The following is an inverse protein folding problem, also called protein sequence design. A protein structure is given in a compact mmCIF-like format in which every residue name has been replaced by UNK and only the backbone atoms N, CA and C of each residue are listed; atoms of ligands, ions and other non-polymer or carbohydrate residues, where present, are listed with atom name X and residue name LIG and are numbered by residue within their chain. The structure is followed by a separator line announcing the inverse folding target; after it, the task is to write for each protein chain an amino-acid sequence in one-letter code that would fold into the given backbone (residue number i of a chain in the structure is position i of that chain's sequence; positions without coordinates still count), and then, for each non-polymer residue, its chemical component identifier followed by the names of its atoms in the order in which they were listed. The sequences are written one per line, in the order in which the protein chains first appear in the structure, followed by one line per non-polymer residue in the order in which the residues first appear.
data_IF_345160831079
#
_entry.id   IF_345160831079
#
_cell.length_a   1.000
_cell.length_b   1.000
_cell.length_c   1.000
_cell.angle_alpha   90.00
_cell.angle_beta   90.00
_cell.angle_gamma   90.00
#
_symmetry.space_group_name_H-M   'P 1'
#
loop_
_entity.id
_entity.type
_entity.pdbx_description
1 polymer ?
#
# COMPACT_ATOMS: atom_id res chain seq x y z
N UNK A 1 -10.49 6.25 18.54
CA UNK A 1 -10.62 4.98 19.02
C UNK A 1 -9.90 4.20 17.86
N UNK A 2 -10.17 4.24 16.57
CA UNK A 2 -9.45 4.32 15.33
C UNK A 2 -8.11 4.45 15.20
N UNK A 3 -7.88 5.69 15.51
CA UNK A 3 -6.58 6.42 15.16
C UNK A 3 -5.88 5.90 16.74
N UNK A 4 -5.85 5.95 17.62
CA UNK A 4 -5.36 5.54 18.39
C UNK A 4 -4.99 3.48 18.43
N UNK A 5 -6.17 3.10 17.28
CA UNK A 5 -5.66 1.34 17.06
C UNK A 5 -4.55 1.17 16.25
N UNK A 6 -5.04 1.78 15.42
CA UNK A 6 -3.81 2.54 14.19
C UNK A 6 -2.34 2.28 14.94
N UNK A 7 -2.48 3.62 15.79
CA UNK A 7 -1.07 4.18 16.39
C UNK A 7 -0.35 2.42 17.00
N UNK A 8 -1.24 2.02 17.73
CA UNK A 8 -0.91 1.09 18.39
C UNK A 8 -0.54 -0.31 18.05
N UNK A 9 -1.28 -0.80 16.84
CA UNK A 9 -0.90 -1.36 15.66
C UNK A 9 0.51 -1.73 15.17
N UNK A 10 0.71 -0.06 14.60
CA UNK A 10 2.14 0.40 14.38
C UNK A 10 3.03 0.44 15.43
N UNK A 11 3.00 0.22 16.84
CA UNK A 11 3.64 -0.01 17.95
C UNK A 11 4.01 -1.52 18.05
N UNK A 12 2.69 -1.97 18.01
CA UNK A 12 3.73 -3.43 18.27
C UNK A 12 4.05 -4.42 16.58
N UNK A 13 4.59 -3.62 15.83
CA UNK A 13 5.39 -4.06 14.83
C UNK A 13 6.76 -2.99 14.65
N UNK A 14 6.62 -2.02 15.37
CA UNK A 14 8.22 -1.37 15.70
C UNK A 14 8.75 -2.01 17.10
N UNK A 15 7.90 -2.36 17.90
CA UNK A 15 8.37 -2.67 19.08
C UNK A 15 8.80 -4.10 18.86
N UNK A 16 8.41 -5.26 18.12
CA UNK A 16 8.46 -6.76 17.74
C UNK A 16 8.13 -7.59 18.82
N UNK A 17 7.00 -6.87 19.50
CA UNK A 17 6.03 -7.42 20.36
C UNK A 17 5.87 -9.04 20.21
N UNK A 18 5.39 -9.31 18.23
CA UNK A 18 5.25 -10.44 18.45
C UNK A 18 5.88 -10.81 17.07
N UNK A 19 5.66 -11.89 16.90
CA UNK A 19 6.13 -12.23 15.45
C UNK A 19 5.75 -12.03 14.02
N UNK A 20 6.26 -11.58 12.60
CA UNK A 20 5.81 -11.22 11.88
C UNK A 20 4.47 -12.09 11.17
N UNK A 21 4.69 -13.48 11.15
CA UNK A 21 3.90 -14.55 11.02
C UNK A 21 2.36 -13.92 11.66
N UNK A 22 2.44 -13.83 13.15
CA UNK A 22 1.03 -13.51 14.52
C UNK A 22 0.69 -12.61 13.57
N UNK A 23 1.71 -11.41 13.42
CA UNK A 23 1.13 -10.20 13.09
C UNK A 23 0.59 -9.87 11.91
N UNK A 24 1.23 -10.57 11.19
CA UNK A 24 0.36 -10.27 9.48
C UNK A 24 -1.40 -11.11 9.59
N UNK A 25 -0.91 -12.34 10.63
CA UNK A 25 -2.29 -12.85 11.17
C UNK A 25 -3.89 -12.39 11.46
N UNK A 26 -2.95 -11.41 12.68
CA UNK A 26 -3.97 -11.11 13.55
C UNK A 26 -4.41 -9.93 12.80
N UNK A 27 -3.36 -8.73 12.60
CA UNK A 27 -3.61 -7.65 12.11
C UNK A 27 -3.88 -6.88 10.57
N UNK A 28 -3.62 -7.80 9.63
CA UNK A 28 -3.26 -7.22 8.46
C UNK A 28 -4.71 -6.36 7.99
N UNK A 29 -5.70 -7.91 7.99
CA UNK A 29 -7.17 -7.65 7.36
C UNK A 29 -7.53 -6.48 7.95
N UNK A 30 -7.36 -6.26 9.36
CA UNK A 30 -8.16 -5.18 9.92
C UNK A 30 -7.21 -3.54 9.41
N UNK A 31 -6.16 -3.85 9.20
CA UNK A 31 -5.50 -2.81 8.47
C UNK A 31 -6.16 -2.37 7.01
N UNK A 32 -6.30 -3.25 6.47
CA UNK A 32 -6.41 -3.60 5.13
C UNK A 32 -8.11 -2.91 4.96
N UNK A 33 -8.81 -3.38 5.74
CA UNK A 33 -10.54 -2.48 5.79
C UNK A 33 -10.35 -1.94 5.99
N UNK A 34 -9.33 -0.73 6.96
CA UNK A 34 -10.16 0.41 7.31
C UNK A 34 -9.20 1.61 6.25
N UNK A 35 -8.32 1.18 5.53
CA UNK A 35 -7.62 2.25 4.47
C UNK A 35 -8.44 3.31 3.70
N UNK A 36 -10.30 2.84 3.62
CA UNK A 36 -11.32 3.85 2.93
C UNK A 36 -12.45 4.03 3.87
N UNK A 37 -11.48 4.68 5.43
CA UNK A 37 -12.52 4.86 6.14
C UNK A 37 -12.52 6.39 5.75
N UNK A 38 -14.06 6.54 6.14
CA UNK A 38 -14.58 7.89 5.86
C UNK A 38 -14.09 9.12 6.31
N UNK A 39 -13.63 9.03 7.42
CA UNK A 39 -12.47 10.17 7.90
C UNK A 39 -10.90 9.99 7.55
N UNK A 40 -10.45 10.95 6.76
CA UNK A 40 -9.42 11.48 5.88
C UNK A 40 -8.03 10.83 7.06
N UNK A 41 -7.62 11.64 8.27
CA UNK A 41 -7.29 11.41 9.07
C UNK A 41 -6.98 9.93 9.52
N UNK A 42 -8.41 9.47 9.98
CA UNK A 42 -8.19 7.62 10.13
C UNK A 42 -7.60 6.70 9.27
N UNK A 43 -8.01 7.03 7.80
CA UNK A 43 -7.72 6.62 6.70
C UNK A 43 -5.91 6.50 6.05
N UNK A 44 -5.46 7.64 6.86
CA UNK A 44 -4.47 8.29 6.52
C UNK A 44 -3.76 7.41 7.57
N UNK A 45 -3.74 7.55 8.98
CA UNK A 45 -3.25 6.85 10.11
C UNK A 45 -3.00 5.28 10.05
N UNK A 46 -4.01 4.31 8.84
CA UNK A 46 -4.24 3.30 8.47
C UNK A 46 -3.07 2.93 7.44
N UNK A 47 -3.36 3.85 6.52
CA UNK A 47 -2.12 3.78 5.42
C UNK A 47 -1.01 3.99 6.02
N UNK A 48 -0.33 4.72 6.55
CA UNK A 48 1.01 4.86 7.63
C UNK A 48 1.14 3.45 7.85
N UNK A 49 0.67 3.04 9.02
CA UNK A 49 0.64 1.43 9.23
C UNK A 49 0.91 0.42 8.45
N UNK A 50 0.03 0.72 7.61
CA UNK A 50 0.28 -0.64 6.23
C UNK A 50 1.43 -0.35 5.63
N UNK A 51 2.04 0.81 4.93
CA UNK A 51 3.16 1.24 4.27
C UNK A 51 4.28 0.54 5.39
N UNK A 52 4.27 1.03 6.56
CA UNK A 52 5.52 0.19 7.74
C UNK A 52 5.06 -1.56 7.70
N UNK A 53 3.35 -1.65 7.84
CA UNK A 53 3.85 -3.40 8.23
C UNK A 53 4.34 -4.05 6.12
N UNK A 54 4.54 -3.36 4.93
CA UNK A 54 4.81 -3.82 3.62
C UNK A 54 6.22 -4.02 3.77
N UNK A 55 7.04 -3.24 4.93
CA UNK A 55 8.58 -3.00 4.85
C UNK A 55 9.15 -4.49 5.91
N UNK A 56 8.18 -5.63 6.50
CA UNK A 56 8.36 -6.50 7.09
C UNK A 56 7.74 -7.79 6.74
N UNK A 57 6.79 -7.61 5.78
CA UNK A 57 6.20 -8.93 5.20
C UNK A 57 6.65 -9.27 4.78
N UNK A 58 6.74 -10.40 4.35
CA UNK A 58 7.36 -11.66 3.54
C UNK A 58 6.51 -11.21 1.92
N UNK A 59 7.38 -11.59 0.80
CA UNK A 59 7.21 -11.45 -0.20
C UNK A 59 5.70 -12.45 -0.77
N UNK A 60 5.84 -13.21 -0.60
CA UNK A 60 4.26 -14.40 -0.63
C UNK A 60 2.81 -13.98 -0.11
N UNK A 61 2.95 -13.31 1.03
CA UNK A 61 2.26 -12.23 1.84
C UNK A 61 1.83 -11.24 1.08
N UNK A 62 3.00 -10.44 0.57
CA UNK A 62 2.74 -8.95 -0.38
C UNK A 62 1.73 -9.23 -1.26
N UNK A 63 2.05 -10.51 -2.24
CA UNK A 63 1.98 -10.57 -3.14
C UNK A 63 0.30 -10.67 -3.37
N UNK A 64 0.09 -11.44 -2.33
CA UNK A 64 -1.83 -12.49 -1.98
C UNK A 64 -2.56 -11.96 -1.63
N UNK A 65 -2.11 -10.99 -0.67
CA UNK A 65 -2.96 -9.42 0.32
C UNK A 65 -2.65 -8.30 0.02
N UNK A 66 -1.72 -7.84 -0.69
CA UNK A 66 -2.02 -6.95 -0.99
C UNK A 66 -1.69 -6.67 -2.63
N UNK A 67 -0.91 -7.09 -3.45
CA UNK A 67 -0.09 -6.61 -4.78
C UNK A 67 -1.61 -6.80 -5.49
N UNK A 68 -2.16 -8.36 -5.80
CA UNK A 68 -3.48 -9.20 -6.21
C UNK A 68 -4.57 -8.26 -6.31
N UNK A 69 -5.15 -7.80 -4.73
CA UNK A 69 -6.37 -7.08 -4.65
C UNK A 69 -6.45 -5.55 -5.47
N UNK A 70 -4.87 -5.32 -5.87
CA UNK A 70 -4.40 -3.37 -5.37
C UNK A 70 -5.11 -3.44 -6.87
N UNK A 71 -4.63 -4.52 -7.95
CA UNK A 71 -4.92 -4.35 -9.41
C UNK A 71 -7.13 -3.86 -9.37
N UNK A 72 -7.42 -4.25 -8.53
CA UNK A 72 -9.05 -3.85 -8.44
C UNK A 72 -9.22 -2.46 -8.27
N UNK A 73 -8.29 -2.23 -7.04
CA UNK A 73 -8.25 -1.09 -6.05
C UNK A 73 -8.18 0.29 -7.27
N UNK A 74 -7.06 0.00 -7.91
CA UNK A 74 -6.24 1.13 -8.42
C UNK A 74 -6.95 1.33 -10.34
N UNK A 75 -7.68 0.76 -10.15
CA UNK A 75 -9.44 1.20 -11.47
C UNK A 75 -9.70 2.28 -11.18
N UNK A 76 -10.30 3.26 -12.68
CA UNK A 76 -10.79 4.09 -12.45
C UNK A 76 -12.19 4.22 -12.31
N UNK A 77 -13.15 2.85 -12.33
CA UNK A 77 -14.18 2.56 -11.51
C UNK A 77 -14.06 2.80 -9.97
N UNK A 78 -12.96 2.95 -9.33
CA UNK A 78 -12.58 3.14 -7.90
C UNK A 78 -12.82 4.53 -7.47
N UNK A 79 -13.22 4.78 -6.49
CA UNK A 79 -12.84 6.06 -5.87
C UNK A 79 -11.37 7.01 -5.65
N UNK A 80 -11.29 8.20 -6.06
CA UNK A 80 -9.96 8.75 -6.03
C UNK A 80 -9.43 8.46 -5.06
N UNK A 81 -9.86 8.07 -3.55
CA UNK A 81 -9.54 7.85 -2.44
C UNK A 81 -8.93 6.62 -2.63
N UNK A 82 -9.21 5.53 -3.05
CA UNK A 82 -9.11 4.37 -3.07
C UNK A 82 -7.32 4.36 -3.97
N UNK A 83 -7.72 4.86 -5.27
CA UNK A 83 -6.59 5.24 -6.31
C UNK A 83 -5.55 5.90 -5.59
N UNK A 84 -5.50 7.04 -5.37
CA UNK A 84 -4.46 7.71 -3.86
C UNK A 84 -3.84 7.08 -3.10
N UNK A 85 -4.47 6.13 -2.56
CA UNK A 85 -4.20 4.90 -1.81
C UNK A 85 -3.19 4.08 -2.54
N UNK A 86 -3.51 3.44 -3.11
CA UNK A 86 -3.17 2.48 -4.49
C UNK A 86 -1.75 3.30 -5.27
N UNK A 87 -1.52 4.42 -5.19
CA UNK A 87 -0.64 5.22 -5.59
C UNK A 87 0.53 4.92 -3.98
N UNK A 88 0.41 4.96 -3.47
CA UNK A 88 1.56 5.11 -2.29
C UNK A 88 1.96 3.32 -2.15
N UNK A 89 1.22 2.41 -2.10
CA UNK A 89 1.51 1.24 -1.73
C UNK A 89 2.01 0.37 -2.65
N UNK A 90 1.57 1.37 -4.20
CA UNK A 90 3.04 0.45 -5.60
C UNK A 90 3.91 1.25 -5.61
N UNK A 91 4.14 2.51 -4.71
CA UNK A 91 5.54 2.83 -4.38
C UNK A 91 6.55 2.35 -3.32
N UNK A 92 5.88 1.69 -2.81
CA UNK A 92 6.62 1.31 -1.55
C UNK A 92 7.23 -0.22 -1.35
N UNK A 93 5.81 -0.81 -2.77
CA UNK A 93 6.23 -2.69 -2.92
C UNK A 93 7.28 -2.78 -3.90
N UNK A 94 7.46 -1.68 -4.68
CA UNK A 94 8.69 -1.48 -5.69
C UNK A 94 10.29 -1.86 -4.55
N UNK A 95 10.10 -1.28 -3.25
CA UNK A 95 11.56 -1.91 -2.20
C UNK A 95 11.53 -3.15 -2.38
N UNK A 96 10.24 -4.18 -2.40
CA UNK A 96 10.19 -5.71 -2.01
C UNK A 96 9.93 -6.55 -3.03
N UNK A 97 9.98 -6.37 -4.47
CA UNK A 97 9.86 -7.07 -5.94
C UNK A 97 11.53 -7.08 -6.69
N UNK A 98 11.78 -7.97 -6.77
CA UNK A 98 12.43 -7.95 -7.94
C UNK A 98 12.49 -6.94 -9.21
N UNK A 99 13.05 -6.35 -10.50
CA UNK A 99 12.64 -5.93 -10.94
C UNK A 99 12.05 -6.81 -12.23
N UNK A 100 11.92 -7.86 -12.34
CA UNK A 100 11.34 -8.60 -13.32
C UNK A 100 9.40 -8.54 -12.81
N UNK A 101 9.87 -8.55 -11.38
CA UNK A 101 8.32 -8.53 -11.25
C UNK A 101 7.71 -7.28 -11.29
N UNK A 102 8.54 -6.36 -10.47
CA UNK A 102 7.78 -4.83 -10.83
C UNK A 102 7.60 -4.51 -12.14
N UNK A 103 8.23 -4.51 -13.27
CA UNK A 103 8.33 -3.94 -14.69
C UNK A 103 6.60 -5.43 -15.23
N UNK A 104 6.35 -6.10 -14.79
CA UNK A 104 5.33 -7.36 -15.42
C UNK A 104 4.19 -6.88 -14.25
N UNK A 105 4.25 -6.80 -12.97
CA UNK A 105 3.00 -6.49 -12.36
C UNK A 105 2.44 -5.32 -11.79
N UNK A 106 3.60 -4.43 -11.31
CA UNK A 106 3.41 -2.94 -11.19
C UNK A 106 3.54 -2.23 -11.84
N UNK A 107 4.80 -2.12 -13.01
CA UNK A 107 4.26 -0.81 -13.92
C UNK A 107 3.10 -0.95 -15.00
N UNK A 108 2.27 -2.03 -14.97
CA UNK A 108 1.40 -1.73 -15.58
C UNK A 108 0.50 -0.78 -14.95
N UNK A 109 -0.24 -1.12 -14.00
CA UNK A 109 -0.68 0.10 -12.79
C UNK A 109 -0.56 1.25 -12.53
N UNK A 110 0.92 1.35 -12.55
CA UNK A 110 1.50 3.16 -12.61
C UNK A 110 1.54 3.63 -13.40
N UNK A 111 1.85 2.99 -15.01
CA UNK A 111 1.04 3.67 -16.06
C UNK A 111 -0.30 3.88 -16.19
N UNK A 112 -1.36 3.58 -15.59
CA UNK A 112 -2.64 3.70 -15.68
C UNK A 112 -3.13 4.94 -14.90
N UNK A 113 -2.02 4.73 -13.51
CA UNK A 113 -2.61 6.08 -12.82
C UNK A 113 -1.58 7.42 -12.94
N UNK A 114 -0.78 7.33 -13.92
CA UNK A 114 -0.08 8.59 -14.24
C UNK A 114 -1.04 8.96 -14.97
N UNK A 115 -1.82 8.36 -16.09
CA UNK A 115 -2.74 8.53 -17.07
C UNK A 115 -4.44 9.04 -16.42
N UNK A 116 -4.44 8.89 -14.79
CA UNK A 116 -5.81 8.88 -14.18
C UNK A 116 -5.90 10.14 -14.98
N UNK A 117 -8.07 10.23 -14.80
CA UNK A 117 -8.28 11.69 -14.33
C UNK A 117 -8.21 12.50 -13.91
N UNK A 118 -8.08 11.89 -12.39
CA UNK A 118 -8.48 12.77 -11.70
C UNK A 118 -6.45 13.83 -11.37
N UNK A 119 -6.43 15.11 -11.48
CA UNK A 119 -5.07 15.86 -11.13
C UNK A 119 -4.06 15.29 -10.27
N UNK A 120 -4.87 15.33 -8.80
CA UNK A 120 -4.21 14.55 -7.46
C UNK A 120 -3.88 13.19 -7.89
N UNK A 121 -4.70 12.15 -8.58
CA UNK A 121 -4.13 10.90 -8.98
C UNK A 121 -2.68 10.72 -9.43
N UNK A 122 -2.44 11.24 -10.51
CA UNK A 122 -1.48 11.89 -11.15
C UNK A 122 -0.14 12.26 -10.31
N UNK A 123 -0.84 13.36 -9.44
CA UNK A 123 0.18 14.11 -8.73
C UNK A 123 1.15 13.02 -7.93
N UNK A 124 0.03 12.68 -6.85
CA UNK A 124 0.62 11.09 -6.23
C UNK A 124 1.00 9.79 -6.89
N UNK A 125 0.54 9.59 -7.83
CA UNK A 125 1.73 8.34 -8.72
C UNK A 125 3.22 9.05 -9.14
N UNK A 126 3.56 10.15 -9.32
CA UNK A 126 4.32 10.94 -9.92
C UNK A 126 5.27 11.18 -8.92
N UNK A 127 4.83 11.15 -7.63
CA UNK A 127 6.12 11.15 -6.13
C UNK A 127 6.56 9.93 -5.79
N UNK A 128 6.04 8.29 -6.48
CA UNK A 128 6.33 7.46 -6.45
C UNK A 128 7.61 6.73 -7.49
N UNK A 129 7.17 7.78 -8.87
CA UNK A 129 8.00 7.52 -10.11
C UNK A 129 9.37 7.09 -9.72
N UNK A 130 10.30 8.30 -8.50
CA UNK A 130 11.43 7.45 -8.20
C UNK A 130 11.62 6.41 -7.62
N UNK A 131 10.79 5.85 -6.53
CA UNK A 131 11.23 4.27 -6.10
C UNK A 131 10.68 3.91 -7.53
N UNK A 132 9.85 3.66 -8.22
CA UNK A 132 9.78 2.60 -8.81
C UNK A 132 10.87 2.78 -9.67
N UNK A 133 11.64 3.60 -10.34
CA UNK A 133 12.30 3.80 -11.04
C UNK A 133 13.91 3.04 -10.37
N UNK A 134 14.12 3.08 -9.43
CA UNK A 134 15.24 2.49 -8.24
C UNK A 134 15.03 1.09 -8.25
N UNK A 135 13.72 0.65 -8.52
CA UNK A 135 13.09 -1.06 -8.18
C UNK A 135 13.30 -1.77 -9.78
N UNK A 136 13.59 -0.73 -10.79
CA UNK A 136 13.72 -1.93 -11.70
C UNK A 136 14.92 -1.46 -12.58
N UNK A 137 15.72 -0.93 -11.85
CA UNK A 137 17.33 -0.56 -12.53
C UNK A 137 17.37 0.14 -13.85
#
# INVERSE_FOLDING_TARGET
MQLTAAVSFLTILQEESVSIHTYAHSFLQVILLHLEHRDAGVSNAWLETLLSVIEVLPKETLRHEILNPLVSKAQLSQTVQSRLVSCKILGKLTNKFDAHTIKREVLPLVKSLCQDVEYEVRSCMCRQLENIAQGIG
#
